data_IF_816342273838
#
_entry.id   IF_816342273838
#
_cell.length_a   1.000
_cell.length_b   1.000
_cell.length_c   1.000
_cell.angle_alpha   90.00
_cell.angle_beta   90.00
_cell.angle_gamma   90.00
#
_symmetry.space_group_name_H-M   'P 1'
#
loop_
_entity.id
_entity.type
_entity.pdbx_description
1 polymer ?
#
# COMPACT_ATOMS: atom_id res chain seq x y z
N UNK A 1 10.70 22.80 -24.05
CA UNK A 1 9.68 23.36 -22.92
C UNK A 1 9.02 22.07 -22.10
N UNK A 2 9.64 22.30 -20.62
CA UNK A 2 9.19 21.05 -19.61
C UNK A 2 7.89 21.74 -19.56
N UNK A 3 6.84 21.07 -19.81
CA UNK A 3 5.62 21.60 -19.46
C UNK A 3 5.75 21.33 -17.45
N UNK A 4 5.43 22.24 -16.52
CA UNK A 4 5.39 21.75 -15.33
C UNK A 4 3.72 20.91 -14.76
N UNK A 5 4.38 19.52 -15.01
CA UNK A 5 3.55 19.15 -14.45
C UNK A 5 3.50 19.00 -12.73
N UNK A 6 2.13 20.16 -12.46
CA UNK A 6 2.11 19.91 -10.93
C UNK A 6 0.71 18.88 -10.71
N UNK A 7 1.33 18.16 -9.77
CA UNK A 7 -0.13 17.42 -9.11
C UNK A 7 -0.69 18.58 -8.50
N UNK A 8 -2.37 18.37 -8.77
CA UNK A 8 -2.95 19.69 -8.23
C UNK A 8 -3.16 19.35 -6.75
N UNK A 9 -3.75 20.31 -5.96
CA UNK A 9 -3.67 20.49 -4.35
C UNK A 9 -4.89 19.06 -4.28
N UNK A 10 -5.85 18.98 -4.61
CA UNK A 10 -6.90 17.81 -4.56
C UNK A 10 -6.14 16.91 -4.71
N UNK A 11 -5.47 16.85 -5.54
CA UNK A 11 -4.77 15.13 -6.00
C UNK A 11 -3.93 14.49 -4.57
N UNK A 12 -2.94 15.87 -4.15
CA UNK A 12 -2.24 15.45 -3.05
C UNK A 12 -3.42 15.62 -2.10
N UNK A 13 -4.77 16.05 -1.81
CA UNK A 13 -5.04 15.94 -0.44
C UNK A 13 -5.47 14.48 -0.48
N UNK A 14 -6.17 13.77 -1.84
CA UNK A 14 -6.78 12.60 -1.86
C UNK A 14 -5.64 11.61 -1.30
N UNK A 15 -4.49 11.83 -1.79
CA UNK A 15 -3.36 10.65 -1.57
C UNK A 15 -3.08 11.03 0.25
N UNK A 16 -3.06 11.55 0.96
CA UNK A 16 -2.58 12.20 1.98
C UNK A 16 -4.20 11.66 2.91
N UNK A 17 -5.01 12.25 2.55
CA UNK A 17 -5.88 11.63 3.21
C UNK A 17 -6.31 9.67 3.41
N UNK A 18 -6.24 9.23 2.14
CA UNK A 18 -6.35 7.81 1.86
C UNK A 18 -5.25 6.84 2.93
N UNK A 19 -3.34 7.52 2.88
CA UNK A 19 -2.22 7.70 3.83
C UNK A 19 -2.81 7.57 5.22
N UNK A 20 -2.97 8.44 5.71
CA UNK A 20 -3.35 8.73 7.12
C UNK A 20 -4.51 7.97 7.28
N UNK A 21 -5.40 7.86 6.84
CA UNK A 21 -6.48 6.45 7.08
C UNK A 21 -5.93 4.89 7.52
N UNK A 22 -5.36 4.23 6.05
CA UNK A 22 -4.50 3.19 6.33
C UNK A 22 -4.15 3.18 6.93
N UNK A 23 -2.66 3.97 7.31
CA UNK A 23 -1.35 4.03 8.18
C UNK A 23 -1.88 4.31 9.76
N UNK A 24 -2.60 4.89 10.58
CA UNK A 24 -3.40 5.34 11.47
C UNK A 24 -4.32 3.86 12.05
N UNK A 25 -5.20 3.37 10.86
CA UNK A 25 -6.13 2.34 11.17
C UNK A 25 -5.06 1.39 11.30
N UNK A 26 -4.24 0.36 10.34
CA UNK A 26 -3.29 -0.35 10.74
C UNK A 26 -2.53 -0.38 11.91
N UNK A 27 -1.64 0.70 12.22
CA UNK A 27 -1.06 0.71 13.40
C UNK A 27 -2.15 0.56 14.83
N UNK A 28 -3.63 1.38 14.72
CA UNK A 28 -3.98 0.75 15.71
C UNK A 28 -4.79 -0.86 16.07
N UNK A 29 -4.74 -1.13 14.82
CA UNK A 29 -5.14 -2.86 14.52
C UNK A 29 -4.14 -3.54 15.23
N UNK A 30 -2.97 -3.48 14.86
CA UNK A 30 -2.06 -3.94 14.87
C UNK A 30 -1.57 -3.67 16.10
N UNK A 31 -1.73 -2.92 17.40
CA UNK A 31 -1.21 -2.68 18.59
C UNK A 31 -2.34 -3.12 19.45
N UNK A 32 -3.79 -3.18 18.83
CA UNK A 32 -4.75 -3.13 19.95
C UNK A 32 -5.79 -4.36 20.46
N UNK A 33 -4.94 -5.48 19.44
CA UNK A 33 -5.63 -6.96 19.78
C UNK A 33 -4.31 -7.54 20.69
N UNK A 34 -5.12 -8.30 21.72
CA UNK A 34 -3.59 -9.62 22.32
C UNK A 34 -3.13 -10.81 21.36
N UNK A 35 -4.27 -10.87 20.48
CA UNK A 35 -3.54 -12.10 19.83
C UNK A 35 -3.64 -11.89 17.65
N UNK A 36 -2.64 -12.62 17.82
CA UNK A 36 -2.51 -12.50 16.45
C UNK A 36 -3.74 -12.97 14.86
N UNK A 37 -4.45 -13.93 15.74
CA UNK A 37 -5.33 -14.37 14.83
C UNK A 37 -6.39 -12.69 14.72
N UNK A 38 -7.28 -12.51 15.91
CA UNK A 38 -7.76 -11.63 16.21
C UNK A 38 -7.48 -10.10 15.53
N UNK A 39 -6.04 -9.75 14.97
CA UNK A 39 -5.31 -8.52 14.29
C UNK A 39 -5.53 -9.25 12.80
N UNK A 40 -5.49 -10.15 12.95
CA UNK A 40 -5.41 -10.57 11.12
C UNK A 40 -7.06 -10.53 10.78
N UNK A 41 -7.64 -10.96 11.56
CA UNK A 41 -9.15 -10.90 11.00
C UNK A 41 -9.70 -9.55 11.14
N UNK A 42 -9.26 -8.52 11.97
CA UNK A 42 -9.83 -7.24 11.96
C UNK A 42 -8.91 -6.49 10.53
N UNK A 43 -7.84 -6.65 10.55
CA UNK A 43 -7.24 -6.00 9.24
C UNK A 43 -7.85 -6.72 8.02
N UNK A 44 -8.15 -7.93 7.66
CA UNK A 44 -9.06 -8.14 6.73
C UNK A 44 -10.24 -7.82 6.41
N UNK A 45 -11.38 -7.44 7.64
CA UNK A 45 -12.27 -6.47 8.15
C UNK A 45 -12.35 -5.45 7.12
N UNK A 46 -11.45 -4.43 8.16
CA UNK A 46 -10.65 -3.25 7.29
C UNK A 46 -10.81 -2.97 6.10
N UNK A 47 -9.74 -4.04 5.09
CA UNK A 47 -9.30 -3.64 4.23
C UNK A 47 -10.66 -3.85 3.01
N UNK A 48 -11.87 -4.81 3.60
CA UNK A 48 -13.14 -5.35 2.97
C UNK A 48 -13.77 -4.04 3.23
N UNK A 49 -14.34 -3.45 4.44
CA UNK A 49 -15.29 -2.73 4.54
C UNK A 49 -14.81 -1.14 4.22
N UNK A 50 -13.26 -0.91 4.74
CA UNK A 50 -12.79 0.15 3.89
C UNK A 50 -12.18 0.27 2.74
N UNK A 51 -12.39 -0.86 1.64
CA UNK A 51 -11.94 -0.58 0.06
C UNK A 51 -10.54 0.23 0.05
N UNK A 52 -9.66 -0.47 0.88
CA UNK A 52 -8.99 0.14 1.01
C UNK A 52 -7.85 -0.05 0.21
N UNK A 53 -7.98 -1.21 -0.62
CA UNK A 53 -7.26 -1.19 -2.26
C UNK A 53 -7.82 -0.56 -3.14
N UNK A 54 -9.06 -0.31 -3.27
CA UNK A 54 -9.52 0.75 -4.45
C UNK A 54 -8.85 2.30 -4.00
N UNK A 55 -8.88 2.58 -2.06
CA UNK A 55 -8.00 3.95 -1.91
C UNK A 55 -6.62 4.13 -2.21
N UNK A 56 -6.18 3.31 -1.89
CA UNK A 56 -4.39 3.04 -2.43
C UNK A 56 -4.46 2.87 -4.13
N UNK A 57 -5.25 2.42 -4.57
CA UNK A 57 -4.53 1.73 -6.58
C UNK A 57 -5.04 3.70 -7.26
N UNK A 58 -6.34 4.50 -6.38
CA UNK A 58 -6.28 5.53 -6.58
C UNK A 58 -5.34 6.29 -6.47
N UNK A 59 -4.47 6.76 -4.97
CA UNK A 59 -3.28 7.29 -4.68
C UNK A 59 -2.20 6.76 -5.69
N UNK A 60 -1.93 5.17 -5.90
CA UNK A 60 -1.06 5.27 -6.95
C UNK A 60 -0.71 5.28 -8.41
N UNK A 61 -2.41 5.39 -8.81
CA UNK A 61 -2.34 6.02 -10.16
C UNK A 61 -1.76 7.33 -10.35
N UNK A 62 -2.47 8.20 -9.23
CA UNK A 62 -2.40 9.74 -9.87
C UNK A 62 -0.39 9.79 -9.50
N UNK A 63 0.38 9.02 -8.41
CA UNK A 63 1.77 9.18 -8.29
C UNK A 63 2.39 8.53 -9.74
N UNK A 64 1.60 7.36 -10.05
CA UNK A 64 2.37 7.29 -11.66
C UNK A 64 2.01 8.30 -12.29
N UNK A 65 1.21 8.92 -12.45
CA UNK A 65 1.09 9.64 -13.66
C UNK A 65 1.69 10.84 -13.39
N UNK A 66 1.64 11.65 -12.28
CA UNK A 66 2.86 12.86 -12.04
C UNK A 66 4.20 12.23 -12.21
N UNK A 67 4.58 11.02 -11.70
CA UNK A 67 6.33 10.68 -12.18
C UNK A 67 6.45 10.59 -13.37
N UNK A 68 5.67 9.92 -13.81
CA UNK A 68 5.47 9.42 -15.41
C UNK A 68 5.65 10.83 -16.56
N UNK A 69 4.74 11.99 -16.34
CA UNK A 69 4.96 13.14 -16.87
C UNK A 69 6.32 13.91 -16.30
N UNK A 70 6.48 14.04 -15.14
CA UNK A 70 8.02 14.52 -14.87
C UNK A 70 9.42 14.21 -15.58
N UNK A 71 9.57 12.51 -15.24
CA UNK A 71 10.49 11.81 -15.85
C UNK A 71 11.22 11.72 -17.49
N UNK A 72 8.98 11.48 -18.12
CA UNK A 72 8.89 11.09 -19.19
C UNK A 72 9.09 9.07 -19.13
N UNK A 73 8.14 9.18 -20.36
CA UNK A 73 7.84 7.88 -20.19
C UNK A 73 8.78 6.64 -20.11
N UNK A 74 10.15 7.02 -21.33
CA UNK A 74 11.27 5.88 -21.11
C UNK A 74 11.92 5.61 -19.93
N UNK A 75 12.05 6.68 -18.97
CA UNK A 75 12.93 7.23 -17.81
C UNK A 75 11.97 6.55 -16.44
N UNK A 76 11.18 6.47 -17.13
CA UNK A 76 9.91 5.99 -15.50
C UNK A 76 9.67 4.07 -16.40
N UNK A 77 9.45 3.88 -17.57
CA UNK A 77 9.38 2.54 -17.33
C UNK A 77 10.67 2.18 -17.09
N UNK A 78 11.95 2.23 -17.45
CA UNK A 78 12.94 1.96 -17.10
C UNK A 78 13.16 1.81 -15.23
N UNK A 79 12.53 2.64 -14.53
CA UNK A 79 12.61 2.68 -13.16
C UNK A 79 11.37 1.91 -12.65
N UNK A 80 10.56 1.96 -13.71
CA UNK A 80 9.32 0.91 -12.80
C UNK A 80 10.01 -0.42 -12.56
N UNK A 81 9.93 -1.32 -13.75
CA UNK A 81 10.85 -2.70 -14.04
C UNK A 81 11.90 -2.93 -13.42
N UNK A 82 13.07 -2.15 -12.45
CA UNK A 82 13.97 -2.37 -12.02
C UNK A 82 14.05 -2.07 -10.80
N UNK A 83 13.28 -1.57 -9.76
CA UNK A 83 13.35 -1.37 -8.54
C UNK A 83 12.32 -1.34 -7.73
N UNK A 84 11.19 -1.99 -8.20
CA UNK A 84 9.84 -2.52 -7.50
C UNK A 84 9.88 -3.76 -6.93
N UNK A 85 11.01 -4.37 -5.66
CA UNK A 85 10.84 -5.73 -5.58
C UNK A 85 9.08 -6.24 -4.37
N UNK A 86 8.44 -7.03 -4.89
CA UNK A 86 7.54 -7.56 -4.66
C UNK A 86 7.58 -8.42 -3.67
N UNK A 87 7.02 -8.27 -2.27
CA UNK A 87 6.83 -9.53 -1.36
C UNK A 87 5.69 -10.78 -2.17
N UNK A 88 6.34 -11.81 -1.85
CA UNK A 88 5.54 -13.18 -2.56
C UNK A 88 4.48 -13.62 -1.37
N UNK A 89 3.25 -13.43 -1.39
CA UNK A 89 2.76 -14.44 -0.50
C UNK A 89 2.60 -16.17 -0.47
N UNK A 90 3.00 -16.62 0.57
CA UNK A 90 3.62 -18.09 0.50
C UNK A 90 2.25 -18.83 0.49
N UNK A 91 1.90 -18.62 -0.71
CA UNK A 91 0.98 -19.54 -1.13
C UNK A 91 1.06 -21.44 -1.46
N UNK A 92 1.83 -21.80 -0.80
CA UNK A 92 2.32 -22.64 -0.58
C UNK A 92 2.34 -23.24 0.96
N UNK A 93 1.97 -22.39 1.75
CA UNK A 93 1.93 -22.24 3.76
C UNK A 93 0.46 -22.80 3.76
N UNK A 94 0.58 -23.54 4.84
CA UNK A 94 -0.49 -23.79 5.71
C UNK A 94 -0.70 -22.25 6.67
N UNK A 95 -2.20 -22.29 7.12
CA UNK A 95 -2.34 -21.55 8.86
C UNK A 95 -1.11 -21.55 9.78
N UNK A 96 -0.64 -22.89 10.32
CA UNK A 96 0.43 -22.86 11.36
C UNK A 96 1.90 -22.77 11.01
N UNK A 97 2.20 -22.61 9.45
CA UNK A 97 3.29 -22.62 8.52
C UNK A 97 3.68 -20.99 8.69
N UNK A 98 2.01 -20.21 8.47
CA UNK A 98 2.25 -18.82 8.71
C UNK A 98 2.38 -18.08 9.34
N UNK A 99 1.65 -18.58 11.10
CA UNK A 99 2.01 -18.27 11.82
C UNK A 99 3.28 -18.22 12.62
N UNK A 100 4.12 -19.45 12.36
CA UNK A 100 4.98 -19.74 13.09
C UNK A 100 5.91 -18.91 12.07
N UNK A 101 6.18 -18.54 10.74
CA UNK A 101 6.73 -17.24 10.02
C UNK A 101 7.01 -15.94 10.77
N UNK A 102 5.12 -15.80 11.51
CA UNK A 102 5.01 -14.37 11.97
C UNK A 102 5.73 -14.88 13.51
N UNK A 103 6.02 -15.75 14.48
CA UNK A 103 6.50 -15.89 15.40
C UNK A 103 8.03 -15.84 15.37
N UNK A 104 8.68 -15.73 14.34
CA UNK A 104 10.09 -15.72 13.98
C UNK A 104 10.80 -14.27 13.68
N UNK A 105 9.36 -13.36 13.48
CA UNK A 105 10.12 -11.72 13.30
C UNK A 105 10.26 -11.33 14.58
N UNK A 106 9.31 -11.91 15.44
CA UNK A 106 9.48 -11.20 16.86
C UNK A 106 10.76 -11.21 17.56
#
# INVERSE_FOLDING_TARGET
MSKNCKIDVSDIKIILTHLEEVVITVDKIGSGFEDKETTALALLLFFREEEILDKLAEARKILHHSLSEKLGVVEYDKWIENDTAHWKPPYEKNKNEIAKLIDNLD
#
